data_IF_170008759496
#
_entry.id   IF_170008759496
#
_cell.length_a   1.000
_cell.length_b   1.000
_cell.length_c   1.000
_cell.angle_alpha   90.00
_cell.angle_beta   90.00
_cell.angle_gamma   90.00
#
_symmetry.space_group_name_H-M   'P 1'
#
loop_
_entity.id
_entity.type
_entity.pdbx_description
1 polymer ?
#
# COMPACT_ATOMS: atom_id res chain seq x y z
N UNK A 1 29.54 -16.72 -17.96
CA UNK A 1 29.99 -15.61 -17.07
C UNK A 1 30.72 -16.54 -16.00
N UNK A 2 32.02 -16.46 -15.77
CA UNK A 2 33.27 -16.71 -14.89
C UNK A 2 34.15 -15.96 -14.80
N UNK A 3 33.83 -15.64 -13.44
CA UNK A 3 34.87 -14.62 -12.86
C UNK A 3 35.76 -15.12 -11.89
N UNK A 4 37.04 -15.18 -11.91
CA UNK A 4 38.06 -15.61 -11.41
C UNK A 4 38.66 -14.39 -10.53
N UNK A 5 38.38 -14.29 -9.45
CA UNK A 5 38.80 -13.26 -8.19
C UNK A 5 40.50 -13.35 -8.56
N UNK A 6 41.05 -12.47 -8.81
CA UNK A 6 42.74 -11.78 -8.70
C UNK A 6 43.11 -11.71 -7.20
N UNK A 7 42.22 -11.23 -6.43
CA UNK A 7 42.19 -11.17 -5.10
C UNK A 7 41.12 -11.37 -4.07
N UNK A 8 41.36 -11.79 -3.21
CA UNK A 8 40.29 -11.73 -1.80
C UNK A 8 39.23 -10.75 -2.23
N UNK A 9 39.54 -9.07 -2.48
CA UNK A 9 38.86 -8.36 -2.28
C UNK A 9 38.53 -7.38 -3.66
N UNK A 10 38.54 -8.77 -4.36
CA UNK A 10 38.01 -8.20 -6.32
C UNK A 10 36.75 -8.38 -6.37
N UNK A 11 36.20 -7.19 -6.84
CA UNK A 11 34.80 -7.38 -7.13
C UNK A 11 34.54 -7.22 -8.55
N UNK A 12 33.97 -7.52 -9.09
CA UNK A 12 33.47 -7.93 -10.69
C UNK A 12 31.96 -7.65 -10.69
N UNK A 13 31.87 -6.13 -11.72
CA UNK A 13 30.53 -5.76 -12.38
C UNK A 13 29.94 -6.75 -13.15
N UNK A 14 28.82 -7.30 -12.80
CA UNK A 14 28.13 -8.01 -13.69
C UNK A 14 27.59 -7.05 -14.93
N UNK A 15 28.14 -6.93 -16.49
CA UNK A 15 27.75 -6.37 -17.48
C UNK A 15 26.73 -6.10 -17.29
N UNK A 16 25.65 -4.95 -17.66
CA UNK A 16 24.21 -4.12 -17.63
C UNK A 16 24.01 -3.96 -18.77
N UNK A 17 24.58 -3.83 -19.70
CA UNK A 17 24.64 -3.27 -21.03
C UNK A 17 23.45 -3.55 -22.05
N UNK A 18 22.89 -5.02 -21.52
CA UNK A 18 21.91 -5.68 -22.09
C UNK A 18 20.72 -5.72 -21.27
N UNK A 19 20.46 -5.16 -20.26
CA UNK A 19 19.85 -4.87 -19.23
C UNK A 19 19.36 -6.35 -18.12
N UNK A 20 19.17 -6.10 -17.33
CA UNK A 20 18.68 -6.99 -16.09
C UNK A 20 17.21 -7.17 -15.66
N UNK A 21 16.24 -8.17 -15.76
CA UNK A 21 14.91 -8.93 -15.71
C UNK A 21 15.38 -9.49 -14.32
N UNK A 22 14.32 -9.45 -13.03
CA UNK A 22 14.56 -9.65 -11.73
C UNK A 22 13.08 -9.81 -11.55
N UNK A 23 12.71 -11.18 -11.40
CA UNK A 23 11.78 -11.80 -10.62
C UNK A 23 12.12 -12.40 -8.90
N UNK A 24 11.37 -11.65 -8.08
CA UNK A 24 11.85 -11.77 -6.62
C UNK A 24 11.21 -13.06 -6.05
N UNK A 25 11.10 -13.72 -5.04
CA UNK A 25 10.97 -14.68 -4.24
C UNK A 25 9.27 -14.20 -3.65
N UNK A 26 9.22 -13.00 -3.14
CA UNK A 26 8.28 -12.28 -2.69
C UNK A 26 7.76 -11.88 -3.98
N UNK A 27 6.73 -12.38 -4.77
CA UNK A 27 6.05 -11.38 -5.95
C UNK A 27 5.22 -10.52 -5.90
N UNK A 28 6.05 -8.91 -6.11
CA UNK A 28 5.29 -7.85 -6.23
C UNK A 28 4.31 -7.55 -7.53
N UNK A 29 3.36 -6.92 -7.26
CA UNK A 29 2.27 -7.00 -8.51
C UNK A 29 2.21 -4.95 -8.37
N UNK A 30 2.13 -4.33 -9.19
CA UNK A 30 1.45 -2.91 -9.50
C UNK A 30 0.13 -2.98 -9.26
N UNK A 31 -0.33 -1.98 -8.23
CA UNK A 31 -2.28 -1.23 -8.42
C UNK A 31 -2.48 -0.53 -10.01
N UNK A 32 -2.19 -1.63 -10.70
CA UNK A 32 -3.02 -1.59 -12.52
C UNK A 32 -3.40 -2.78 -12.92
N UNK A 33 -3.74 -3.00 -13.97
CA UNK A 33 -4.05 -3.95 -14.58
C UNK A 33 -3.47 -5.11 -15.13
N UNK A 34 -3.90 -6.26 -15.06
CA UNK A 34 -2.64 -7.34 -14.97
C UNK A 34 -1.77 -7.47 -15.78
N UNK A 35 -2.52 -6.94 -17.09
CA UNK A 35 -1.94 -6.31 -19.06
C UNK A 35 -1.01 -5.75 -18.77
N UNK A 36 -0.81 -4.61 -17.79
CA UNK A 36 0.22 -3.30 -17.67
C UNK A 36 1.18 -4.12 -16.33
N UNK A 37 0.74 -4.62 -15.24
CA UNK A 37 1.72 -5.47 -14.38
C UNK A 37 2.60 -6.19 -14.89
N UNK A 38 2.23 -7.24 -16.41
CA UNK A 38 3.16 -8.31 -17.33
C UNK A 38 3.94 -7.37 -17.91
N UNK A 39 3.53 -6.60 -18.68
CA UNK A 39 3.79 -5.67 -20.14
C UNK A 39 4.14 -4.15 -19.81
N UNK A 40 4.98 -3.99 -19.32
CA UNK A 40 5.65 -2.44 -18.80
C UNK A 40 5.22 -1.40 -19.89
N UNK A 41 4.72 -0.59 -19.60
CA UNK A 41 4.19 0.70 -19.97
C UNK A 41 5.17 1.16 -21.35
N UNK A 42 6.69 0.72 -21.62
CA UNK A 42 7.20 1.09 -22.37
C UNK A 42 7.37 -0.28 -23.44
N UNK A 43 6.80 -1.07 -23.61
CA UNK A 43 6.79 -2.23 -24.25
C UNK A 43 5.40 -2.92 -24.61
N UNK A 44 4.41 -1.96 -25.28
CA UNK A 44 3.35 -2.54 -25.97
C UNK A 44 3.97 -3.37 -27.06
N UNK A 45 4.70 -4.78 -26.65
CA UNK A 45 4.51 -6.00 -27.74
C UNK A 45 3.58 -6.15 -28.58
N UNK A 46 3.68 -6.54 -29.86
CA UNK A 46 2.32 -7.34 -30.64
C UNK A 46 1.78 -7.94 -29.92
N UNK A 47 0.60 -8.57 -30.32
CA UNK A 47 -0.89 -9.18 -29.43
C UNK A 47 -0.53 -10.20 -29.28
N UNK A 48 0.44 -11.03 -30.78
CA UNK A 48 0.29 -12.45 -30.76
C UNK A 48 1.73 -13.05 -29.81
N UNK A 49 2.98 -11.76 -29.67
CA UNK A 49 3.96 -12.43 -28.24
C UNK A 49 3.13 -12.42 -26.90
N UNK A 50 2.22 -11.14 -27.04
CA UNK A 50 1.72 -10.90 -25.45
C UNK A 50 1.11 -12.30 -25.43
N UNK A 51 0.03 -12.97 -26.10
CA UNK A 51 -0.92 -14.02 -25.97
C UNK A 51 0.32 -15.36 -25.39
N UNK A 52 1.38 -15.53 -26.58
CA UNK A 52 2.40 -16.49 -26.69
C UNK A 52 2.84 -16.69 -25.18
N UNK A 53 3.37 -15.53 -24.80
CA UNK A 53 3.83 -15.61 -23.11
C UNK A 53 3.58 -15.74 -22.20
N UNK A 54 1.92 -15.52 -22.23
CA UNK A 54 1.12 -15.52 -20.95
C UNK A 54 0.69 -16.99 -21.05
N UNK A 55 -0.05 -17.64 -22.20
CA UNK A 55 0.50 -18.95 -22.21
C UNK A 55 1.48 -20.09 -21.72
N UNK A 56 2.45 -19.63 -22.34
CA UNK A 56 4.17 -20.22 -21.44
C UNK A 56 4.34 -20.03 -19.94
N UNK A 57 3.19 -18.91 -19.52
CA UNK A 57 3.70 -18.92 -18.19
C UNK A 57 2.27 -19.71 -17.37
N UNK A 58 1.59 -20.31 -17.84
CA UNK A 58 0.32 -21.31 -17.49
C UNK A 58 -0.89 -20.14 -16.90
N UNK A 59 -1.05 -18.45 -17.28
CA UNK A 59 -1.65 -17.45 -17.03
C UNK A 59 -2.80 -17.37 -17.99
N UNK A 60 -3.05 -18.15 -18.99
CA UNK A 60 -4.52 -18.48 -19.67
C UNK A 60 -5.70 -18.79 -18.93
N UNK A 61 -5.33 -20.28 -18.28
CA UNK A 61 -6.30 -20.56 -17.03
C UNK A 61 -7.20 -19.29 -15.88
N UNK A 62 -5.72 -18.87 -15.90
CA UNK A 62 -6.50 -17.65 -14.48
C UNK A 62 -7.21 -16.35 -14.99
N UNK A 63 -6.80 -16.07 -16.32
CA UNK A 63 -7.16 -15.18 -17.30
C UNK A 63 -8.82 -14.97 -17.93
N UNK A 64 -8.93 -16.32 -17.98
CA UNK A 64 -10.30 -17.13 -17.95
C UNK A 64 -11.21 -17.04 -16.91
N UNK A 65 -10.77 -16.64 -15.85
CA UNK A 65 -11.56 -16.93 -14.66
C UNK A 65 -11.53 -15.46 -13.84
N UNK A 66 -11.40 -14.19 -14.94
CA UNK A 66 -11.54 -13.11 -14.62
C UNK A 66 -12.52 -12.09 -15.49
N UNK A 67 -13.69 -11.87 -14.99
CA UNK A 67 -14.90 -11.35 -15.70
C UNK A 67 -14.50 -10.34 -16.44
N UNK A 68 -13.41 -9.41 -16.57
CA UNK A 68 -12.13 -8.40 -17.24
C UNK A 68 -11.17 -9.53 -17.75
N UNK A 69 -10.70 -10.54 -17.46
CA UNK A 69 -9.35 -11.28 -18.25
C UNK A 69 -8.76 -10.48 -17.98
N UNK A 70 -7.37 -10.38 -19.16
CA UNK A 70 -6.29 -9.12 -18.69
C UNK A 70 -6.71 -7.75 -18.26
N UNK A 71 -7.45 -7.52 -18.26
CA UNK A 71 -7.64 -5.71 -18.29
C UNK A 71 -8.48 -6.22 -16.82
N UNK A 72 -8.65 -6.60 -15.57
CA UNK A 72 -8.89 -6.73 -14.35
C UNK A 72 -7.70 -6.30 -13.75
N UNK A 73 -8.31 -5.23 -12.85
CA UNK A 73 -7.21 -4.90 -11.55
C UNK A 73 -7.19 -5.60 -10.53
N UNK A 74 -5.34 -5.97 -10.54
CA UNK A 74 -4.59 -6.18 -9.39
C UNK A 74 -4.98 -5.74 -7.89
N UNK A 75 -5.24 -4.76 -7.74
CA UNK A 75 -5.39 -3.75 -6.21
C UNK A 75 -4.33 -3.92 -5.70
N UNK A 76 -4.13 -3.43 -4.63
CA UNK A 76 -2.57 -3.03 -3.83
C UNK A 76 -2.32 -3.48 -3.52
N UNK A 77 -1.03 -3.72 -3.72
CA UNK A 77 0.07 -5.32 -3.86
C UNK A 77 -0.64 -6.36 -4.40
N UNK A 78 -1.25 -6.37 -5.24
CA UNK A 78 -2.29 -7.14 -5.84
C UNK A 78 -2.90 -8.59 -4.93
N UNK A 79 -3.86 -7.76 -3.79
CA UNK A 79 -4.82 -8.53 -3.22
C UNK A 79 -5.44 -9.28 -3.33
N UNK A 80 -6.47 -9.33 -5.38
CA UNK A 80 -6.86 -10.18 -5.76
C UNK A 80 -6.22 -11.78 -6.13
N UNK A 81 -5.25 -11.28 -6.20
CA UNK A 81 -4.25 -12.74 -6.59
C UNK A 81 -4.00 -13.55 -5.72
N UNK A 82 -3.87 -15.16 -6.40
CA UNK A 82 -3.51 -16.02 -5.57
C UNK A 82 -2.13 -15.55 -5.13
N UNK A 83 -0.91 -16.43 -3.97
CA UNK A 83 0.34 -16.21 -4.46
C UNK A 83 1.02 -17.03 -5.47
N UNK A 84 0.62 -18.11 -5.84
CA UNK A 84 0.98 -18.70 -7.25
C UNK A 84 0.54 -17.94 -8.62
N UNK A 85 -0.71 -17.24 -8.70
CA UNK A 85 -0.85 -16.00 -10.15
C UNK A 85 -0.09 -14.84 -9.76
N UNK A 86 0.28 -14.09 -8.49
CA UNK A 86 1.44 -13.43 -8.39
C UNK A 86 2.44 -13.69 -8.71
N UNK A 87 3.03 -15.22 -8.43
CA UNK A 87 4.41 -15.25 -8.63
C UNK A 87 4.32 -15.72 -10.75
N UNK A 88 3.30 -15.95 -10.99
CA UNK A 88 3.34 -16.56 -12.73
C UNK A 88 3.81 -15.10 -12.92
N UNK A 89 2.33 -13.38 -12.74
CA UNK A 89 2.64 -12.66 -13.18
C UNK A 89 4.06 -12.05 -12.90
N UNK A 90 4.93 -11.80 -12.04
CA UNK A 90 5.87 -11.36 -11.62
C UNK A 90 7.16 -12.06 -12.55
N UNK A 91 7.04 -13.43 -12.81
CA UNK A 91 7.92 -14.31 -13.41
C UNK A 91 7.95 -13.41 -15.04
N UNK A 92 6.30 -13.59 -15.87
CA UNK A 92 5.75 -13.30 -17.08
C UNK A 92 6.65 -11.89 -17.47
N UNK A 93 6.01 -11.00 -16.21
CA UNK A 93 6.77 -9.57 -16.40
C UNK A 93 8.78 -9.67 -16.47
N UNK A 94 9.17 -10.52 -16.04
CA UNK A 94 10.54 -11.00 -16.36
C UNK A 94 10.98 -10.96 -17.57
N UNK A 95 10.43 -12.28 -17.81
CA UNK A 95 10.46 -13.25 -19.22
C UNK A 95 10.25 -12.09 -20.95
N UNK A 96 9.32 -11.13 -20.55
CA UNK A 96 8.80 -10.55 -21.58
C UNK A 96 9.35 -9.21 -21.86
N UNK A 97 10.41 -9.17 -20.65
CA UNK A 97 11.72 -8.19 -20.41
C UNK A 97 12.15 -8.49 -21.88
N UNK A 98 12.90 -7.55 -22.80
CA UNK A 98 14.21 -7.57 -23.53
C UNK A 98 15.54 -7.50 -23.31
N UNK A 99 15.56 -7.99 -21.75
CA UNK A 99 17.33 -8.03 -21.05
C UNK A 99 17.71 -9.19 -21.28
N UNK A 100 19.21 -9.16 -21.57
CA UNK A 100 19.79 -10.21 -21.49
C UNK A 100 20.41 -11.55 -20.72
N UNK A 101 20.13 -10.70 -19.44
CA UNK A 101 19.91 -11.33 -18.31
C UNK A 101 19.16 -11.68 -17.55
N UNK A 102 18.51 -12.50 -17.02
CA UNK A 102 17.32 -13.11 -15.98
C UNK A 102 17.46 -13.17 -14.94
N UNK A 103 17.12 -13.05 -14.08
CA UNK A 103 17.28 -13.59 -12.18
C UNK A 103 15.87 -13.98 -12.03
N UNK A 104 15.65 -15.61 -11.63
CA UNK A 104 14.79 -15.97 -11.13
C UNK A 104 14.90 -16.45 -9.76
N UNK A 105 14.30 -15.69 -8.66
CA UNK A 105 14.63 -15.91 -7.35
C UNK A 105 13.20 -16.75 -6.51
N UNK A 106 13.28 -18.26 -6.66
CA UNK A 106 12.68 -19.14 -6.01
C UNK A 106 11.20 -18.69 -6.43
N UNK A 107 10.73 -18.56 -7.81
CA UNK A 107 9.32 -18.30 -8.64
C UNK A 107 8.70 -19.12 -8.38
N UNK A 108 8.78 -20.30 -8.21
CA UNK A 108 8.35 -22.10 -8.69
C UNK A 108 7.87 -22.18 -7.63
N UNK A 109 8.38 -21.68 -6.57
CA UNK A 109 7.91 -22.28 -4.85
C UNK A 109 6.25 -21.93 -4.80
N UNK A 110 5.50 -21.26 -4.83
CA UNK A 110 4.31 -21.35 -4.70
C UNK A 110 3.40 -21.76 -5.85
N UNK A 111 4.13 -22.44 -6.44
CA UNK A 111 3.32 -23.61 -7.72
C UNK A 111 3.47 -24.84 -7.31
N UNK A 112 2.03 -25.26 -7.59
CA UNK A 112 1.69 -26.74 -7.97
C UNK A 112 2.67 -27.55 -9.25
N UNK A 113 2.87 -28.49 -8.86
CA UNK A 113 4.10 -29.57 -9.53
C UNK A 113 3.71 -29.47 -11.12
N UNK A 114 2.53 -29.22 -11.42
CA UNK A 114 2.13 -29.73 -12.55
C UNK A 114 2.32 -28.37 -13.37
N UNK A 115 1.99 -27.10 -12.98
CA UNK A 115 2.09 -25.95 -13.56
C UNK A 115 3.36 -25.42 -13.41
N UNK A 116 4.37 -26.39 -12.39
CA UNK A 116 5.85 -25.67 -12.65
C UNK A 116 6.46 -26.36 -13.81
N UNK A 117 5.98 -27.67 -14.11
CA UNK A 117 6.25 -28.84 -15.06
C UNK A 117 6.43 -27.46 -16.44
N UNK A 118 4.90 -27.21 -16.42
CA UNK A 118 4.26 -26.54 -17.30
C UNK A 118 5.41 -25.12 -17.81
N UNK A 119 6.10 -24.46 -16.83
CA UNK A 119 6.54 -23.73 -16.97
C UNK A 119 7.99 -23.42 -17.58
N UNK A 120 8.44 -24.81 -16.84
CA UNK A 120 9.90 -25.41 -17.39
C UNK A 120 9.67 -25.68 -18.40
N UNK A 121 9.38 -26.43 -19.20
CA UNK A 121 9.02 -27.44 -20.85
C UNK A 121 8.41 -26.17 -21.74
N UNK A 122 7.47 -24.86 -21.19
CA UNK A 122 7.18 -24.15 -22.12
C UNK A 122 7.54 -22.62 -22.57
N UNK A 123 8.14 -22.16 -20.87
CA UNK A 123 8.95 -21.22 -20.41
C UNK A 123 10.34 -21.02 -20.68
N UNK A 124 10.74 -22.10 -20.31
CA UNK A 124 12.35 -21.96 -19.74
C UNK A 124 12.90 -22.48 -21.14
N UNK A 125 12.55 -23.90 -20.96
CA UNK A 125 12.28 -24.11 -22.92
C UNK A 125 11.95 -23.38 -24.01
N UNK A 126 11.52 -22.49 -23.83
CA UNK A 126 10.87 -21.87 -25.05
C UNK A 126 11.70 -20.53 -25.71
N UNK A 127 11.39 -20.70 -26.78
CA UNK A 127 12.03 -19.21 -27.71
C UNK A 127 11.96 -18.16 -26.78
N UNK A 128 11.23 -17.36 -26.53
CA UNK A 128 11.52 -16.13 -25.14
C UNK A 128 12.77 -15.67 -24.31
N UNK A 129 13.02 -16.90 -24.26
CA UNK A 129 14.47 -16.83 -23.16
C UNK A 129 15.43 -17.46 -24.38
N UNK A 130 15.60 -17.63 -24.96
CA UNK A 130 16.80 -18.15 -26.52
C UNK A 130 17.58 -17.29 -26.57
N UNK A 131 18.81 -17.60 -26.24
CA UNK A 131 20.08 -16.36 -26.55
C UNK A 131 20.28 -15.32 -25.32
N UNK A 132 19.26 -15.80 -24.40
CA UNK A 132 19.70 -14.79 -23.32
C UNK A 132 20.11 -15.81 -21.96
N UNK A 133 20.74 -15.39 -20.78
CA UNK A 133 21.36 -15.50 -19.91
C UNK A 133 20.43 -16.01 -18.99
N UNK A 134 19.65 -16.89 -18.36
CA UNK A 134 19.40 -16.92 -17.22
C UNK A 134 19.80 -17.97 -15.93
N UNK A 135 19.75 -17.07 -15.10
CA UNK A 135 19.94 -17.70 -13.53
C UNK A 135 18.69 -17.98 -12.71
N UNK A 136 18.59 -18.92 -12.11
CA UNK A 136 17.94 -19.55 -11.19
C UNK A 136 17.94 -19.50 -9.84
N UNK A 137 17.66 -19.08 -9.42
CA UNK A 137 17.96 -19.72 -7.37
C UNK A 137 16.90 -20.36 -7.18
N UNK A 138 16.57 -21.75 -6.97
CA UNK A 138 15.76 -22.58 -6.24
C UNK A 138 16.00 -23.64 -4.82
N UNK A 139 15.04 -23.83 -4.28
CA UNK A 139 15.15 -25.60 -3.66
C UNK A 139 15.24 -26.52 -4.17
N UNK A 140 13.85 -26.20 -5.47
CA UNK A 140 13.62 -27.87 -6.13
C UNK A 140 14.28 -28.02 -7.14
N UNK A 141 16.02 -28.23 -6.85
CA UNK A 141 16.65 -29.20 -7.92
C UNK A 141 16.32 -29.74 -9.22
N UNK A 142 15.38 -30.44 -8.58
CA UNK A 142 14.60 -31.88 -9.69
C UNK A 142 14.01 -30.86 -10.86
N UNK A 143 12.97 -30.40 -10.49
CA UNK A 143 12.14 -29.41 -11.75
C UNK A 143 13.22 -28.58 -12.66
N UNK A 144 14.63 -27.60 -12.32
CA UNK A 144 15.42 -27.23 -12.86
C UNK A 144 16.66 -27.73 -13.61
N UNK A 145 16.72 -28.76 -13.61
CA UNK A 145 17.83 -29.66 -13.59
C UNK A 145 17.59 -30.36 -15.15
N UNK A 146 16.79 -30.44 -15.52
CA UNK A 146 16.27 -30.52 -17.19
C UNK A 146 16.83 -29.50 -17.88
N UNK A 147 17.07 -28.54 -17.75
CA UNK A 147 17.05 -27.09 -18.32
C UNK A 147 18.36 -26.05 -17.46
N UNK A 148 19.11 -26.37 -16.88
CA UNK A 148 20.42 -26.34 -16.40
C UNK A 148 21.52 -26.47 -17.10
N UNK A 149 22.19 -25.69 -17.64
CA UNK A 149 23.57 -26.39 -18.19
C UNK A 149 24.75 -26.69 -17.06
N UNK A 150 24.52 -25.59 -15.96
CA UNK A 150 25.45 -25.53 -14.84
C UNK A 150 24.82 -24.92 -13.73
N UNK A 151 25.30 -25.77 -12.60
CA UNK A 151 24.95 -25.89 -10.98
C UNK A 151 25.65 -25.04 -10.49
N UNK A 152 25.85 -24.15 -9.32
CA UNK A 152 26.11 -23.92 -7.96
C UNK A 152 25.55 -24.27 -6.78
N UNK A 153 25.90 -24.72 -5.94
CA UNK A 153 25.43 -25.40 -4.69
C UNK A 153 26.11 -24.48 -3.79
N UNK A 154 25.55 -23.67 -2.82
CA UNK A 154 25.88 -23.36 -1.77
C UNK A 154 25.75 -23.63 -0.38
N UNK A 155 26.49 -23.59 0.33
CA UNK A 155 27.04 -24.23 1.50
C UNK A 155 26.22 -23.34 2.67
N UNK A 156 25.99 -23.47 4.01
CA UNK A 156 25.53 -22.67 4.98
C UNK A 156 25.95 -21.85 5.63
N UNK A 157 27.56 -21.65 4.94
CA UNK A 157 28.25 -20.64 5.59
C UNK A 157 28.39 -19.91 4.20
N UNK A 158 27.44 -19.75 3.25
CA UNK A 158 27.57 -18.70 2.18
C UNK A 158 28.50 -18.97 1.11
N UNK A 159 29.69 -19.84 1.08
CA UNK A 159 30.44 -20.49 -0.06
C UNK A 159 30.17 -21.16 -0.42
N UNK A 160 30.81 -21.07 -2.18
CA UNK A 160 30.59 -22.51 -2.99
C UNK A 160 30.87 -23.69 -2.37
N UNK A 161 30.00 -24.86 -2.38
CA UNK A 161 29.91 -25.74 -1.92
C UNK A 161 30.63 -26.97 -3.14
N UNK A 162 29.98 -26.96 -3.74
CA UNK A 162 29.96 -27.65 -5.31
C UNK A 162 29.81 -26.89 -6.44
N UNK A 163 30.37 -26.96 -7.78
CA UNK A 163 30.20 -26.20 -9.05
C UNK A 163 29.96 -27.46 -10.13
N UNK A 164 29.50 -26.86 -11.54
CA UNK A 164 29.75 -27.88 -12.67
C UNK A 164 28.70 -28.13 -13.44
N UNK A 165 28.71 -28.85 -14.38
CA UNK A 165 27.75 -29.85 -15.21
C UNK A 165 26.81 -30.42 -14.36
N UNK A 166 25.55 -30.47 -14.22
CA UNK A 166 24.56 -31.56 -12.95
C UNK A 166 25.37 -32.42 -12.78
N UNK A 167 25.80 -33.23 -13.87
CA UNK A 167 26.62 -34.80 -13.17
C UNK A 167 27.43 -34.80 -12.64
N UNK A 168 28.04 -33.28 -12.92
CA UNK A 168 29.78 -33.05 -11.96
C UNK A 168 29.18 -32.91 -10.42
N UNK A 169 28.28 -31.98 -10.28
CA UNK A 169 27.62 -31.44 -9.32
C UNK A 169 26.79 -32.31 -8.10
N UNK A 170 26.39 -33.07 -8.65
CA UNK A 170 25.78 -34.67 -7.97
C UNK A 170 26.71 -35.52 -7.26
N UNK A 171 27.99 -35.81 -8.36
CA UNK A 171 29.29 -36.41 -8.02
C UNK A 171 29.83 -36.17 -6.94
N UNK A 172 30.42 -34.95 -6.75
CA UNK A 172 30.69 -33.82 -5.56
C UNK A 172 30.20 -33.23 -4.34
N UNK A 173 28.99 -33.20 -4.81
CA UNK A 173 27.40 -33.24 -3.23
C UNK A 173 26.89 -34.32 -3.77
N UNK A 174 26.89 -35.54 -2.65
CA UNK A 174 26.14 -36.47 -2.55
C UNK A 174 24.58 -36.33 -1.42
N UNK A 175 24.84 -34.65 -1.31
CA UNK A 175 23.39 -34.14 -0.25
C UNK A 175 22.62 -33.69 -1.47
N UNK A 176 23.07 -32.74 -2.60
CA UNK A 176 22.68 -32.28 -3.59
C UNK A 176 21.55 -33.35 -4.07
N UNK A 177 22.52 -35.13 -4.41
CA UNK A 177 22.01 -35.51 -5.23
C UNK A 177 20.34 -36.10 -4.60
N UNK A 178 21.18 -36.43 -2.93
CA UNK A 178 19.54 -37.05 -2.21
C UNK A 178 18.11 -36.46 -1.59
N UNK A 179 18.82 -34.69 -2.13
CA UNK A 179 17.65 -33.50 -2.58
C UNK A 179 16.89 -33.68 -3.38
N UNK A 180 18.17 -33.71 -4.76
CA UNK A 180 16.75 -34.20 -6.17
C UNK A 180 16.29 -35.26 -6.32
N UNK A 181 16.76 -36.10 -5.93
CA UNK A 181 15.88 -37.72 -5.37
C UNK A 181 14.39 -37.81 -4.92
N UNK A 182 14.74 -36.83 -3.65
CA UNK A 182 13.85 -36.63 -2.72
C UNK A 182 12.79 -36.15 -3.55
N UNK A 183 12.77 -35.19 -4.21
CA UNK A 183 11.99 -34.07 -4.70
C UNK A 183 11.06 -34.99 -6.09
N UNK A 184 12.17 -35.50 -6.84
CA UNK A 184 11.52 -36.23 -7.90
C UNK A 184 10.72 -37.47 -7.26
N UNK A 185 10.76 -38.14 -6.21
CA UNK A 185 9.88 -38.90 -5.41
C UNK A 185 8.31 -38.25 -5.29
N UNK A 186 8.76 -36.84 -4.32
CA UNK A 186 7.30 -35.93 -3.88
C UNK A 186 6.74 -35.53 -5.38
N UNK A 187 7.22 -35.22 -6.41
CA UNK A 187 6.96 -35.01 -7.83
C UNK A 187 6.04 -36.25 -8.21
N UNK A 188 6.66 -37.70 -8.34
CA UNK A 188 6.03 -38.82 -8.55
C UNK A 188 4.67 -38.94 -8.06
N UNK A 189 4.84 -38.64 -6.69
CA UNK A 189 3.33 -38.64 -5.98
C UNK A 189 2.48 -38.16 -5.69
N UNK A 190 3.01 -36.86 -6.33
CA UNK A 190 1.85 -35.72 -6.38
C UNK A 190 0.94 -36.14 -7.83
N UNK A 191 1.43 -36.25 -9.13
CA UNK A 191 0.97 -36.90 -9.75
C UNK A 191 0.30 -38.13 -9.76
N UNK A 192 0.75 -39.05 -8.85
CA UNK A 192 -0.58 -40.00 -8.59
C UNK A 192 -2.15 -39.64 -8.18
N UNK A 193 -1.83 -38.54 -7.04
CA UNK A 193 -3.29 -38.10 -6.86
C UNK A 193 -4.23 -37.65 -7.05
N UNK A 194 -3.56 -36.68 -8.32
CA UNK A 194 -4.36 -35.78 -9.45
C UNK A 194 -5.00 -36.76 -10.49
N UNK A 195 -4.48 -38.27 -11.13
CA UNK A 195 -5.37 -38.54 -12.34
C UNK A 195 -6.47 -39.60 -11.61
N UNK A 196 -6.79 -39.31 -10.14
CA UNK A 196 -8.11 -39.67 -9.95
C UNK A 196 -9.43 -38.02 -10.41
N UNK A 197 -8.79 -37.34 -10.92
CA UNK A 197 -9.45 -36.30 -10.31
C UNK A 197 -9.46 -35.57 -11.92
N UNK A 198 -9.94 -36.06 -13.03
CA UNK A 198 -10.28 -35.84 -14.67
C UNK A 198 -11.75 -35.21 -14.60
N UNK A 199 -11.66 -33.72 -14.53
CA UNK A 199 -12.81 -32.98 -15.06
C UNK A 199 -12.62 -32.70 -16.78
N UNK A 200 -13.21 -33.72 -17.42
CA UNK A 200 -13.30 -33.56 -18.49
C UNK A 200 -14.66 -32.96 -18.79
N UNK A 201 -15.47 -31.98 -19.37
CA UNK A 201 -16.61 -30.99 -19.82
C UNK A 201 -17.10 -30.51 -18.79
N UNK A 202 -16.91 -29.34 -18.73
CA UNK A 202 -18.04 -28.05 -18.56
C UNK A 202 -17.95 -27.06 -19.63
N UNK A 203 -18.62 -27.72 -21.13
CA UNK A 203 -18.75 -26.08 -22.35
C UNK A 203 -20.26 -25.63 -21.01
N UNK A 204 -20.76 -24.07 -21.16
CA UNK A 204 -21.67 -23.22 -20.92
C UNK A 204 -21.63 -22.56 -19.94
N UNK A 205 -21.83 -21.25 -20.27
CA UNK A 205 -22.51 -20.21 -21.32
C UNK A 205 -22.10 -18.64 -21.51
N UNK A 206 -21.91 -18.68 -22.54
CA UNK A 206 -20.98 -16.75 -22.88
C UNK A 206 -22.53 -16.48 -22.88
N UNK A 207 -22.87 -15.57 -21.49
CA UNK A 207 -23.35 -14.28 -21.52
C UNK A 207 -23.88 -13.19 -20.40
N UNK A 208 -22.44 -13.13 -19.54
CA UNK A 208 -22.40 -12.10 -18.80
C UNK A 208 -21.73 -10.86 -19.31
N UNK A 209 -22.75 -9.92 -19.00
CA UNK A 209 -22.09 -8.47 -19.41
C UNK A 209 -20.80 -8.13 -18.70
N UNK A 210 -19.66 -7.70 -19.57
CA UNK A 210 -18.41 -7.50 -19.11
C UNK A 210 -18.33 -6.25 -18.40
N UNK A 211 -18.05 -6.64 -16.66
CA UNK A 211 -18.08 -5.74 -15.81
C UNK A 211 -16.75 -4.89 -16.17
N UNK A 212 -16.90 -3.77 -16.25
CA UNK A 212 -15.42 -2.95 -16.29
C UNK A 212 -14.03 -3.46 -15.68
N UNK A 213 -14.14 -4.23 -14.92
CA UNK A 213 -12.56 -4.95 -14.21
C UNK A 213 -12.08 -4.36 -13.44
N UNK A 214 -12.47 -3.22 -12.76
CA UNK A 214 -12.10 -1.99 -12.17
C UNK A 214 -12.72 -2.89 -10.45
N UNK A 215 -11.32 -2.80 -9.54
CA UNK A 215 -11.93 -3.34 -8.55
C UNK A 215 -11.49 -2.38 -7.26
N UNK A 216 -10.95 -1.42 -7.20
CA UNK A 216 -10.72 0.06 -6.39
C UNK A 216 -11.42 1.13 -6.91
N UNK A 217 -12.72 1.16 -5.71
CA UNK A 217 -13.61 2.59 -6.06
C UNK A 217 -13.09 3.63 -6.08
N UNK A 218 -13.07 4.67 -7.19
CA UNK A 218 -12.61 5.99 -7.22
C UNK A 218 -12.99 6.57 -6.05
N UNK A 219 -12.47 7.71 -5.54
CA UNK A 219 -12.96 8.67 -4.91
C UNK A 219 -14.33 9.62 -5.02
N UNK A 220 -15.53 9.25 -4.87
CA UNK A 220 -16.32 10.19 -4.44
C UNK A 220 -16.04 11.71 -3.74
N UNK A 221 -15.67 12.77 -4.26
CA UNK A 221 -15.65 13.53 -3.76
C UNK A 221 -16.57 14.88 -4.10
N UNK A 222 -17.30 14.85 -3.02
CA UNK A 222 -18.35 15.63 -2.87
C UNK A 222 -18.46 16.97 -3.11
N UNK A 223 -18.94 17.51 -4.29
CA UNK A 223 -19.15 18.57 -5.08
C UNK A 223 -19.82 19.66 -4.98
N UNK A 224 -19.59 20.57 -3.78
CA UNK A 224 -20.68 21.25 -3.07
C UNK A 224 -20.45 21.36 -1.89
N UNK A 225 -21.63 22.53 -1.33
CA UNK A 225 -21.49 22.84 0.13
C UNK A 225 -21.32 21.59 1.30
N UNK A 226 -21.31 21.76 2.57
CA UNK A 226 -21.02 21.37 3.90
C UNK A 226 -22.04 20.32 3.91
N UNK A 227 -22.38 19.53 3.76
CA UNK A 227 -23.73 18.97 4.29
C UNK A 227 -24.11 18.76 5.95
N UNK A 228 -25.13 19.20 6.18
CA UNK A 228 -26.30 18.93 7.91
C UNK A 228 -25.47 18.22 8.63
N UNK A 229 -25.35 16.59 8.02
CA UNK A 229 -24.62 15.82 8.65
C UNK A 229 -23.22 15.97 9.25
N UNK A 230 -22.43 16.39 8.21
CA UNK A 230 -20.88 17.32 8.81
C UNK A 230 -21.30 17.64 10.46
N UNK A 231 -21.71 19.02 9.50
CA UNK A 231 -22.03 20.02 11.07
C UNK A 231 -22.23 19.45 12.27
N UNK A 232 -23.42 18.56 12.03
CA UNK A 232 -23.83 17.79 13.36
C UNK A 232 -22.96 16.86 13.52
N UNK A 233 -22.58 16.39 13.27
CA UNK A 233 -21.03 15.38 13.60
C UNK A 233 -20.24 16.14 14.73
N UNK A 234 -19.74 17.35 13.91
CA UNK A 234 -18.41 18.17 14.53
C UNK A 234 -19.32 19.02 15.79
N UNK A 235 -20.18 19.75 15.73
CA UNK A 235 -21.14 20.02 16.97
C UNK A 235 -21.65 19.56 18.36
N UNK A 236 -22.00 17.98 17.63
CA UNK A 236 -21.83 17.08 18.66
C UNK A 236 -20.86 16.52 19.43
N UNK A 237 -19.80 16.60 18.31
CA UNK A 237 -18.18 16.12 19.23
C UNK A 237 -17.87 17.22 20.04
N UNK A 238 -18.34 18.69 19.83
CA UNK A 238 -17.88 19.91 20.81
C UNK A 238 -18.47 19.69 22.40
N UNK A 239 -19.60 19.45 22.21
CA UNK A 239 -20.36 19.45 23.60
C UNK A 239 -21.61 18.81 23.44
N UNK A 240 -22.98 18.54 24.66
CA UNK A 240 -23.67 18.76 25.03
C UNK A 240 -24.38 20.38 25.00
N UNK A 241 -25.72 20.03 25.08
CA UNK A 241 -26.73 21.66 25.13
C UNK A 241 -25.33 22.42 26.32
N UNK A 242 -25.55 21.67 27.71
CA UNK A 242 -24.76 22.87 28.47
C UNK A 242 -23.34 23.24 28.61
N UNK A 243 -22.82 22.67 27.18
CA UNK A 243 -21.47 23.03 26.99
C UNK A 243 -21.61 24.30 25.98
N UNK A 244 -22.28 24.52 25.62
CA UNK A 244 -23.04 25.47 24.35
C UNK A 244 -23.25 26.25 24.91
N UNK A 245 -24.24 25.96 26.09
CA UNK A 245 -24.90 27.59 26.97
C UNK A 245 -23.69 28.30 27.82
N UNK A 246 -22.50 27.40 28.31
CA UNK A 246 -21.74 27.65 29.07
C UNK A 246 -20.55 28.75 28.12
N UNK A 247 -20.55 28.04 27.11
CA UNK A 247 -19.46 28.71 26.05
C UNK A 247 -20.13 29.97 25.69
N UNK A 248 -21.17 30.14 25.05
CA UNK A 248 -21.81 31.39 24.23
C UNK A 248 -22.04 32.38 25.66
N UNK A 249 -22.52 32.21 27.29
CA UNK A 249 -22.87 32.76 27.64
C UNK A 249 -21.58 33.10 27.92
N UNK A 250 -20.09 32.83 28.58
CA UNK A 250 -19.10 32.91 28.34
C UNK A 250 -18.42 34.20 27.73
N UNK A 251 -18.60 34.04 25.92
CA UNK A 251 -17.93 34.64 25.26
C UNK A 251 -18.94 35.79 25.65
N UNK A 252 -20.42 36.34 25.57
CA UNK A 252 -20.99 37.58 25.91
C UNK A 252 -21.02 38.28 26.94
N UNK A 253 -20.66 37.28 28.26
CA UNK A 253 -19.96 37.96 29.48
C UNK A 253 -18.76 38.83 29.02
N UNK A 254 -17.73 38.09 28.49
CA UNK A 254 -16.30 38.68 28.19
C UNK A 254 -16.50 40.06 27.10
N UNK A 255 -17.73 39.78 26.04
CA UNK A 255 -17.73 40.78 24.88
C UNK A 255 -18.15 42.30 25.73
N UNK A 256 -19.07 41.84 26.81
CA UNK A 256 -19.66 42.73 27.24
C UNK A 256 -18.88 43.17 28.59
N UNK A 257 -18.17 42.79 29.18
CA UNK A 257 -17.41 43.49 30.18
C UNK A 257 -16.03 44.36 29.24
N UNK A 258 -15.44 43.40 27.78
CA UNK A 258 -14.98 44.66 26.93
C UNK A 258 -15.70 45.88 26.92
N UNK A 259 -16.95 46.01 26.16
CA UNK A 259 -17.94 47.02 26.45
C UNK A 259 -17.73 48.12 27.61
N UNK A 260 -18.23 47.57 28.50
CA UNK A 260 -18.00 48.31 29.66
C UNK A 260 -16.55 48.73 29.80
N UNK A 261 -15.13 48.21 30.05
CA UNK A 261 -14.22 49.12 29.70
C UNK A 261 -14.29 50.14 28.71
N UNK A 262 -14.81 49.97 27.97
CA UNK A 262 -14.64 51.62 26.64
C UNK A 262 -15.94 52.28 27.23
N UNK A 263 -16.91 51.85 27.44
CA UNK A 263 -17.53 52.81 28.40
C UNK A 263 -17.37 53.63 29.28
N UNK A 264 -16.46 52.64 30.36
CA UNK A 264 -15.86 53.45 31.42
C UNK A 264 -14.92 54.62 31.02
N UNK A 265 -14.22 54.33 30.50
CA UNK A 265 -13.18 55.37 29.84
C UNK A 265 -14.19 56.28 28.65
N UNK A 266 -15.46 56.46 28.44
CA UNK A 266 -16.33 57.52 27.63
C UNK A 266 -16.33 58.30 28.73
N UNK A 267 -17.10 57.61 30.20
CA UNK A 267 -17.09 58.42 31.50
C UNK A 267 -16.10 59.24 31.91
N UNK A 268 -15.17 58.41 31.93
CA UNK A 268 -13.92 59.06 32.39
C UNK A 268 -13.07 60.41 31.18
N UNK A 269 -13.72 60.00 30.15
CA UNK A 269 -12.97 61.39 29.20
C UNK A 269 -14.06 62.53 29.95
N UNK A 270 -15.25 62.14 29.79
CA UNK A 270 -16.36 63.01 29.94
C UNK A 270 -16.30 64.06 31.18
N UNK A 271 -15.51 63.36 32.40
CA UNK A 271 -14.75 63.67 33.86
C UNK A 271 -13.98 64.89 33.35
N UNK A 272 -13.01 64.90 32.84
CA UNK A 272 -12.31 65.96 32.22
C UNK A 272 -13.04 67.18 31.14
N UNK A 273 -13.84 67.32 30.16
CA UNK A 273 -14.55 67.79 29.62
C UNK A 273 -15.55 68.98 30.76
N UNK A 274 -15.92 68.19 32.01
CA UNK A 274 -16.86 68.89 32.44
C UNK A 274 -16.55 70.14 33.12
N UNK A 275 -15.21 69.94 33.86
CA UNK A 275 -14.40 71.44 34.71
C UNK A 275 -13.07 71.69 33.56
N UNK A 276 -13.29 71.95 32.05
CA UNK A 276 -11.97 72.37 31.24
C UNK A 276 -10.99 73.61 31.76
N UNK A 277 -11.08 74.12 33.33
CA UNK A 277 -10.38 75.14 33.75
C UNK A 277 -9.52 74.73 34.82
N UNK A 278 -9.68 73.74 35.52
CA UNK A 278 -8.97 73.10 36.61
C UNK A 278 -9.35 71.10 36.06
N UNK A 279 -8.60 70.72 35.00
CA UNK A 279 -8.77 69.02 35.66
C UNK A 279 -8.28 68.09 36.23
N UNK A 280 -7.30 69.22 37.32
CA UNK A 280 -6.54 68.09 38.21
C UNK A 280 -7.50 67.97 39.45
N UNK A 281 -8.59 68.80 39.19
CA UNK A 281 -9.79 67.92 40.54
C UNK A 281 -9.97 66.74 40.15
N UNK A 282 -9.75 65.73 39.00
CA UNK A 282 -10.38 64.12 38.80
C UNK A 282 -9.56 63.64 39.79
N UNK A 283 -10.32 63.06 39.91
CA UNK A 283 -9.49 61.70 40.97
C UNK A 283 -9.29 60.53 39.68
N UNK A 284 -8.02 60.60 39.31
CA UNK A 284 -7.82 59.71 38.89
C UNK A 284 -7.30 58.46 39.80
N UNK A 285 -6.69 58.26 40.66
CA UNK A 285 -6.77 57.22 41.28
C UNK A 285 -8.07 56.05 41.28
N UNK A 286 -9.40 57.05 41.57
CA UNK A 286 -11.03 56.52 41.48
C UNK A 286 -11.15 55.69 39.91
N UNK A 287 -10.61 56.44 39.33
CA UNK A 287 -11.28 55.88 37.33
C UNK A 287 -10.05 54.95 37.06
N UNK A 288 -8.96 55.12 37.68
CA UNK A 288 -7.98 54.59 37.26
C UNK A 288 -8.39 52.54 37.71
N UNK A 289 -8.35 52.84 39.43
CA UNK A 289 -9.02 51.37 39.90
C UNK A 289 -9.76 50.76 39.77
N UNK A 290 -10.95 51.54 39.39
CA UNK A 290 -12.17 50.69 38.34
C UNK A 290 -12.23 50.47 37.30
N UNK A 291 -11.17 51.02 36.14
CA UNK A 291 -10.54 50.60 34.86
C UNK A 291 -10.38 49.36 35.10
N UNK A 292 -9.08 49.80 35.97
CA UNK A 292 -8.02 47.69 36.59
C UNK A 292 -9.08 46.97 36.66
N UNK A 293 -10.00 47.25 37.68
CA UNK A 293 -10.74 46.50 38.10
C UNK A 293 -11.60 44.99 37.01
N UNK A 294 -12.07 46.38 36.11
CA UNK A 294 -12.73 45.85 34.81
C UNK A 294 -11.88 44.86 34.00
N UNK A 295 -10.56 45.49 33.91
CA UNK A 295 -9.86 44.87 33.00
C UNK A 295 -9.42 43.14 33.84
N UNK A 296 -9.11 43.45 35.08
CA UNK A 296 -8.96 42.06 35.39
C UNK A 296 -10.27 41.19 35.41
N UNK A 297 -11.42 41.23 35.73
CA UNK A 297 -12.42 40.99 35.47
C UNK A 297 -12.65 40.55 34.14
N UNK A 298 -12.36 41.24 32.85
CA UNK A 298 -12.53 41.32 31.30
C UNK A 298 -11.48 39.92 31.14
N UNK A 299 -10.60 40.29 31.15
CA UNK A 299 -9.49 38.87 31.39
C UNK A 299 -9.87 37.91 31.79
N UNK A 300 -10.41 37.70 33.15
CA UNK A 300 -10.77 36.28 33.84
C UNK A 300 -11.88 36.00 32.77
N UNK A 301 -12.99 36.30 32.63
CA UNK A 301 -13.95 36.45 31.73
C UNK A 301 -13.32 35.23 30.02
N UNK A 302 -12.71 36.27 30.02
CA UNK A 302 -12.45 36.01 28.45
C UNK A 302 -11.24 34.37 28.22
N UNK A 303 -10.48 34.79 29.26
CA UNK A 303 -9.49 33.44 29.50
C UNK A 303 -10.75 31.88 30.08
N UNK A 304 -11.44 32.15 31.10
CA UNK A 304 -12.14 31.02 31.12
C UNK A 304 -13.29 30.62 30.14
N UNK A 305 -13.40 31.78 28.96
CA UNK A 305 -14.18 31.14 28.12
C UNK A 305 -13.61 30.34 26.75
N UNK A 306 -12.20 30.87 26.71
CA UNK A 306 -11.19 30.21 25.87
C UNK A 306 -10.53 29.24 26.74
N UNK A 307 -10.61 28.95 27.93
CA UNK A 307 -10.21 27.75 28.15
C UNK A 307 -11.56 26.52 28.37
N UNK A 308 -12.49 26.92 28.28
CA UNK A 308 -13.55 26.23 27.53
C UNK A 308 -14.00 25.61 26.65
N UNK A 309 -13.38 26.35 25.61
CA UNK A 309 -13.47 26.59 24.20
C UNK A 309 -12.34 25.40 23.97
N UNK A 310 -11.24 25.32 24.12
CA UNK A 310 -10.04 24.36 24.13
C UNK A 310 -10.12 23.57 25.03
N UNK A 311 -11.08 23.06 26.14
CA UNK A 311 -11.76 21.74 26.46
C UNK A 311 -12.82 20.69 25.21
N UNK A 312 -13.59 21.92 24.85
CA UNK A 312 -14.43 21.37 23.72
C UNK A 312 -13.95 20.94 22.33
N UNK A 313 -12.48 21.73 21.93
CA UNK A 313 -12.20 21.26 20.88
C UNK A 313 -11.61 20.15 21.04
N UNK A 314 -10.54 19.75 22.31
CA UNK A 314 -9.69 18.92 22.45
C UNK A 314 -10.92 17.45 22.51
N UNK A 315 -11.84 17.56 23.23
CA UNK A 315 -13.21 16.57 23.70
C UNK A 315 -13.74 16.24 22.15
N UNK A 316 -13.82 17.63 20.97
CA UNK A 316 -14.10 16.73 19.99
C UNK A 316 -13.17 16.09 19.27
N UNK A 317 -11.93 16.77 19.02
CA UNK A 317 -11.25 15.66 18.18
C UNK A 317 -10.70 14.06 18.90
N UNK A 318 -10.63 14.02 20.04
CA UNK A 318 -10.50 12.70 20.83
C UNK A 318 -11.79 11.77 20.11
N UNK A 319 -13.27 12.50 20.32
CA UNK A 319 -14.47 11.87 20.40
C UNK A 319 -14.70 11.82 18.75
N UNK A 320 -13.99 12.03 17.22
CA UNK A 320 -14.26 12.04 16.09
C UNK A 320 -13.52 11.30 15.69
N UNK A 321 -12.07 10.93 16.47
CA UNK A 321 -10.74 9.98 16.10
C UNK A 321 -11.61 8.95 16.40
N UNK A 322 -11.83 8.68 17.91
CA UNK A 322 -11.88 7.19 18.66
C UNK A 322 -13.25 6.77 17.59
N UNK A 323 -14.24 7.29 17.01
CA UNK A 323 -15.32 7.40 15.94
C UNK A 323 -14.53 6.85 14.71
N UNK A 324 -13.29 7.21 14.12
CA UNK A 324 -13.23 6.91 12.83
C UNK A 324 -12.66 5.81 13.63
N UNK A 325 -11.47 5.38 14.82
CA UNK A 325 -11.10 4.26 14.70
C UNK A 325 -11.87 3.26 14.50
N UNK A 326 -13.16 3.22 15.43
CA UNK A 326 -13.90 2.00 15.59
C UNK A 326 -14.68 1.52 14.50
N UNK A 327 -15.10 2.62 13.26
CA UNK A 327 -15.41 2.64 12.17
C UNK A 327 -14.89 1.81 11.31
N UNK A 328 -13.42 2.32 11.11
CA UNK A 328 -12.57 1.70 10.31
C UNK A 328 -11.94 0.00 10.75
N UNK A 329 -11.66 -0.16 12.22
CA UNK A 329 -11.90 -1.55 12.73
C UNK A 329 -12.77 -2.35 12.81
N UNK A 330 -14.14 -1.71 12.46
CA UNK A 330 -15.05 -2.36 12.61
C UNK A 330 -15.72 -2.80 11.18
N UNK A 331 -15.28 -1.82 10.23
CA UNK A 331 -15.35 -2.59 8.87
C UNK A 331 -15.02 -3.83 8.68
N UNK A 332 -15.87 -4.65 7.37
CA UNK A 332 -15.51 -6.07 6.76
C UNK A 332 -13.74 -6.04 6.03
N UNK A 333 -13.30 -6.74 5.77
CA UNK A 333 -12.25 -7.14 5.24
C UNK A 333 -12.37 -6.82 3.79
N UNK A 334 -13.56 -6.84 3.12
CA UNK A 334 -13.59 -6.57 1.90
C UNK A 334 -13.60 -5.00 1.83
N UNK A 335 -13.55 -4.18 2.75
CA UNK A 335 -13.53 -2.60 2.81
C UNK A 335 -12.22 -2.38 1.93
N UNK A 336 -11.69 -3.23 3.09
CA UNK A 336 -9.96 -2.73 3.09
C UNK A 336 -9.49 -3.20 1.66
N UNK A 337 -9.78 -4.04 1.23
CA UNK A 337 -9.57 -4.34 -0.30
C UNK A 337 -9.90 -3.76 -1.53
N UNK A 338 -10.70 -2.80 -1.36
CA UNK A 338 -11.90 -1.89 -1.94
C UNK A 338 -10.84 -0.54 -2.24
N UNK A 339 -10.75 -0.40 -0.87
CA UNK A 339 -10.33 1.62 -0.26
C UNK A 339 -8.35 1.35 -0.28
N UNK A 340 -7.71 2.25 -1.04
CA UNK A 340 -6.80 2.46 -0.67
C UNK A 340 -5.75 2.52 0.46
N UNK A 341 -5.00 1.71 1.30
CA UNK A 341 -4.27 2.53 2.26
C UNK A 341 -3.98 4.09 2.49
N UNK A 342 -3.18 4.14 1.48
CA UNK A 342 -2.99 5.61 1.21
C UNK A 342 -4.13 6.50 2.14
N UNK A 343 -5.19 6.38 1.68
CA UNK A 343 -6.85 7.34 1.14
C UNK A 343 -7.09 7.24 3.24
N UNK A 344 -6.75 5.95 3.64
CA UNK A 344 -7.03 5.81 5.23
C UNK A 344 -6.27 6.35 6.00
N UNK A 345 -4.69 6.52 5.53
CA UNK A 345 -3.29 6.77 6.68
C UNK A 345 -3.75 8.93 6.18
N UNK A 346 -4.34 9.11 4.82
CA UNK A 346 -4.65 10.89 4.45
C UNK A 346 -5.58 11.04 6.14
N UNK A 347 -6.96 10.35 6.13
CA UNK A 347 -7.99 10.42 7.13
C UNK A 347 -7.12 10.81 8.33
N UNK A 348 -5.95 9.74 8.47
CA UNK A 348 -5.84 9.79 10.25
C UNK A 348 -4.73 10.81 10.40
N UNK A 349 -4.02 11.33 9.21
CA UNK A 349 -2.75 12.48 9.38
C UNK A 349 -2.88 13.76 8.85
N UNK A 350 -3.84 14.01 7.88
CA UNK A 350 -4.27 15.03 7.66
C UNK A 350 -5.65 15.92 8.23
N UNK A 351 -6.53 15.30 7.51
CA UNK A 351 -7.92 15.45 8.16
C UNK A 351 -8.23 15.71 9.73
N UNK A 352 -7.34 14.78 10.88
CA UNK A 352 -7.44 15.01 12.32
C UNK A 352 -6.56 15.92 12.62
N UNK A 353 -5.09 16.32 11.77
CA UNK A 353 -4.40 17.69 12.42
C UNK A 353 -5.12 18.60 12.12
#
# INVERSE_FOLDING_TARGET
>A
MHFVPSSPDSWFSLPREGGIAYAAQEAWVQNETIRVSTLRKTFFLEPNTTKSGTSRCALERDLTLFEAGDQTEVGEKGMTLSGGQKARVSLARAIYSKANIIILDDVLSALDVHTSRWIVDNCFRGNLVAGRTMIIVTHNVAMVSEVADFVVSLGSDGRITSQGNIDEAFRLNPKLKAEAEKDQELERKGDQVVDDSNPADKKDDANTQKSDGKLMVAEEVAEGHVGWPALKLFFLALGGFWFWVVYLLGFILADVATLAEMYWLGIWARAYEADPEHPERVDVPFYLGVYGALCIVGIGLYTTAFVVHVLGSIRAARRIHDRLIKAVLGAPLRWLDSTPIGRVIARFTQDIR
#
